data_IF_947500857209
#
_entry.id   IF_947500857209
#
_cell.length_a   1.000
_cell.length_b   1.000
_cell.length_c   1.000
_cell.angle_alpha   90.00
_cell.angle_beta   90.00
_cell.angle_gamma   90.00
#
_symmetry.space_group_name_H-M   'P 1'
#
loop_
_entity.id
_entity.type
_entity.pdbx_description
1 polymer ?
#
# COMPACT_ATOMS: atom_id res chain seq x y z
N UNK A 1 13.28 -51.69 -46.87
CA UNK A 1 14.39 -51.67 -45.47
C UNK A 1 13.41 -50.67 -45.00
N UNK A 2 12.93 -50.19 -44.27
CA UNK A 2 12.49 -48.78 -42.94
C UNK A 2 12.35 -49.25 -41.86
N UNK A 3 13.29 -48.27 -41.43
CA UNK A 3 12.77 -48.45 -39.67
C UNK A 3 12.65 -46.69 -39.75
N UNK A 4 11.63 -46.01 -39.38
CA UNK A 4 10.89 -45.02 -38.71
C UNK A 4 11.19 -45.08 -37.15
N UNK A 5 11.56 -43.55 -36.93
CA UNK A 5 11.08 -42.74 -36.07
C UNK A 5 10.92 -43.44 -34.90
N UNK A 6 11.42 -43.12 -33.79
CA UNK A 6 10.33 -42.49 -32.19
C UNK A 6 9.24 -43.69 -31.74
N UNK A 7 10.17 -44.32 -30.28
CA UNK A 7 9.32 -44.05 -28.98
C UNK A 7 10.19 -44.72 -28.61
N UNK A 8 10.62 -43.94 -27.09
CA UNK A 8 10.26 -44.72 -25.51
C UNK A 8 10.37 -43.23 -24.64
N UNK A 9 9.39 -42.23 -24.45
CA UNK A 9 8.64 -41.66 -23.22
C UNK A 9 9.68 -41.46 -22.26
N UNK A 10 9.92 -40.17 -22.67
CA UNK A 10 10.42 -39.75 -21.07
C UNK A 10 9.76 -38.22 -21.17
N UNK A 11 8.56 -38.02 -21.42
CA UNK A 11 7.88 -36.36 -20.75
C UNK A 11 7.81 -36.13 -19.36
N UNK A 12 9.33 -35.61 -19.20
CA UNK A 12 9.63 -34.67 -17.76
C UNK A 12 8.98 -33.68 -18.58
N UNK A 13 7.72 -33.61 -17.60
CA UNK A 13 6.95 -32.31 -17.28
C UNK A 13 7.51 -31.62 -16.08
N UNK A 14 8.65 -30.90 -16.35
CA UNK A 14 8.85 -29.44 -15.63
C UNK A 14 8.04 -29.07 -15.13
N UNK A 15 7.00 -28.86 -14.24
CA UNK A 15 5.92 -27.80 -13.93
C UNK A 15 6.55 -26.76 -13.37
N UNK A 16 7.13 -25.77 -14.02
CA UNK A 16 7.63 -24.56 -13.86
C UNK A 16 6.17 -23.81 -12.88
N UNK A 17 6.00 -23.69 -11.40
CA UNK A 17 5.75 -23.48 -10.97
C UNK A 17 6.25 -21.48 -10.94
N UNK A 18 5.71 -21.06 -12.26
CA UNK A 18 6.41 -19.78 -12.63
C UNK A 18 5.47 -18.82 -10.61
N UNK A 19 6.73 -19.00 -10.20
CA UNK A 19 5.69 -17.89 -8.87
C UNK A 19 6.34 -16.86 -9.21
N UNK A 20 4.84 -15.93 -9.91
CA UNK A 20 4.91 -14.73 -10.31
C UNK A 20 4.69 -14.34 -9.18
N UNK A 21 5.69 -13.34 -8.72
CA UNK A 21 5.11 -12.02 -7.38
C UNK A 21 4.20 -11.54 -7.79
N UNK A 22 3.22 -11.99 -6.96
CA UNK A 22 1.84 -11.46 -6.37
C UNK A 22 2.49 -9.67 -6.14
N UNK A 23 2.27 -9.26 -7.41
CA UNK A 23 2.32 -7.64 -7.11
C UNK A 23 1.00 -7.77 -6.49
N UNK A 24 0.89 -6.86 -5.25
CA UNK A 24 -0.12 -6.54 -4.26
C UNK A 24 -0.56 -5.12 -4.71
N UNK A 25 -1.03 -5.26 -5.86
CA UNK A 25 -1.77 -3.63 -6.20
C UNK A 25 -2.82 -3.42 -5.21
N UNK A 26 -2.62 -2.00 -4.80
CA UNK A 26 -3.38 -1.77 -3.51
C UNK A 26 -4.68 -1.61 -4.01
N UNK A 27 -5.09 -1.84 -3.10
CA UNK A 27 -6.98 -2.20 -3.33
C UNK A 27 -7.55 -0.51 -3.04
N UNK A 28 -8.56 -0.79 -4.28
CA UNK A 28 -9.20 0.02 -4.95
C UNK A 28 -10.78 0.19 -5.02
N UNK A 29 -11.23 1.15 -4.86
CA UNK A 29 -12.86 0.56 -4.35
C UNK A 29 -13.31 1.35 -5.64
N UNK A 30 -13.65 0.89 -7.04
CA UNK A 30 -14.22 1.50 -8.49
C UNK A 30 -15.10 2.61 -7.81
N UNK A 31 -16.32 2.36 -6.79
CA UNK A 31 -17.41 3.10 -6.53
C UNK A 31 -17.17 4.44 -6.08
N UNK A 32 -15.63 4.78 -5.71
CA UNK A 32 -15.16 5.72 -5.29
C UNK A 32 -14.40 6.21 -6.21
N UNK A 33 -15.25 8.05 -6.71
CA UNK A 33 -14.78 8.44 -8.20
C UNK A 33 -15.55 9.64 -7.90
N UNK A 34 -14.74 10.96 -8.88
CA UNK A 34 -15.44 12.31 -9.06
C UNK A 34 -14.59 12.88 -7.87
N UNK A 35 -15.88 14.32 -7.34
CA UNK A 35 -15.67 14.79 -6.38
C UNK A 35 -14.87 14.08 -4.69
N UNK A 36 -15.71 13.11 -4.31
CA UNK A 36 -15.28 12.50 -3.40
C UNK A 36 -13.76 11.89 -3.62
N UNK A 37 -13.45 11.09 -4.68
CA UNK A 37 -12.00 10.97 -4.74
C UNK A 37 -10.82 11.97 -4.31
N UNK A 38 -11.33 12.92 -5.27
CA UNK A 38 -10.58 14.24 -5.28
C UNK A 38 -10.55 14.85 -3.46
N UNK A 39 -11.82 14.90 -2.93
CA UNK A 39 -11.70 15.26 -1.52
C UNK A 39 -11.22 14.48 -0.51
N UNK A 40 -10.59 12.81 -1.20
CA UNK A 40 -10.52 12.20 0.08
C UNK A 40 -8.70 12.24 -0.23
N UNK A 41 -8.14 12.31 -1.63
CA UNK A 41 -7.08 12.60 -1.90
C UNK A 41 -6.76 13.72 -1.53
N UNK A 42 -7.09 15.35 -1.15
CA UNK A 42 -7.04 16.26 -0.73
C UNK A 42 -6.63 16.50 0.78
N UNK A 43 -7.46 15.67 1.25
CA UNK A 43 -7.93 15.54 3.06
C UNK A 43 -5.93 14.85 3.25
N UNK A 44 -6.03 13.65 2.64
CA UNK A 44 -4.65 13.09 2.43
C UNK A 44 -3.09 13.55 2.61
N UNK A 45 -3.26 14.85 1.51
CA UNK A 45 -1.80 15.77 0.90
C UNK A 45 -1.87 16.84 2.17
N UNK A 46 -3.11 17.29 2.34
CA UNK A 46 -3.44 18.60 3.67
C UNK A 46 -2.38 17.73 5.07
N UNK A 47 -2.79 16.54 5.14
CA UNK A 47 -2.63 15.82 6.30
C UNK A 47 -1.15 15.76 6.76
N UNK A 48 -0.65 14.89 5.07
CA UNK A 48 0.64 14.46 4.94
C UNK A 48 1.03 15.81 5.22
N UNK A 49 1.16 17.40 4.84
CA UNK A 49 1.54 17.92 4.97
C UNK A 49 1.98 19.14 6.08
N UNK A 50 0.40 18.91 6.82
CA UNK A 50 0.54 19.21 8.21
C UNK A 50 1.15 18.80 8.97
N UNK A 51 1.70 17.70 9.31
CA UNK A 51 2.27 16.54 10.00
C UNK A 51 3.96 16.49 9.62
N UNK A 52 4.54 17.09 7.90
CA UNK A 52 5.66 17.28 8.03
C UNK A 52 6.52 18.68 8.49
N UNK A 53 7.51 17.95 9.03
CA UNK A 53 8.93 18.82 9.66
C UNK A 53 9.59 18.88 9.37
N UNK A 54 10.12 20.16 8.56
CA UNK A 54 11.57 19.97 7.90
C UNK A 54 11.68 18.80 7.08
N UNK A 55 10.59 18.97 5.87
CA UNK A 55 10.60 17.93 4.95
C UNK A 55 10.60 16.57 5.10
N UNK A 56 10.35 16.11 6.69
CA UNK A 56 10.00 14.94 6.71
C UNK A 56 8.45 14.52 7.61
N UNK A 57 7.91 13.99 6.87
CA UNK A 57 6.64 13.51 7.88
C UNK A 57 6.90 13.06 9.29
N UNK A 58 5.91 13.15 9.93
CA UNK A 58 6.55 12.88 11.52
C UNK A 58 5.75 11.61 11.72
N UNK A 59 5.68 10.66 11.90
CA UNK A 59 4.84 9.60 12.86
C UNK A 59 5.08 8.94 14.36
N UNK A 60 4.47 8.73 14.92
CA UNK A 60 5.01 7.63 16.60
C UNK A 60 4.18 6.66 15.91
N UNK A 61 5.14 5.63 16.32
CA UNK A 61 4.91 4.17 15.45
C UNK A 61 4.72 3.35 17.09
N UNK A 62 3.36 3.10 17.61
CA UNK A 62 3.46 2.03 18.86
C UNK A 62 3.69 0.89 18.55
N UNK A 63 4.39 0.38 17.59
CA UNK A 63 4.98 -1.04 17.84
C UNK A 63 6.44 -0.75 18.02
N UNK A 64 7.24 -0.21 17.35
CA UNK A 64 8.52 0.29 18.06
C UNK A 64 8.94 1.15 18.79
N UNK A 65 7.79 1.87 19.28
CA UNK A 65 7.74 2.84 20.59
C UNK A 65 8.80 4.21 19.95
N UNK A 66 8.44 4.41 18.61
CA UNK A 66 9.71 4.98 17.91
C UNK A 66 8.82 6.46 17.34
N UNK A 67 9.21 7.83 17.45
CA UNK A 67 9.27 8.96 15.97
C UNK A 67 9.90 8.36 15.09
N UNK A 68 8.94 7.74 13.73
CA UNK A 68 9.38 8.11 12.73
C UNK A 68 9.86 9.31 11.75
N UNK A 69 10.73 9.26 10.85
CA UNK A 69 11.04 11.13 10.01
C UNK A 69 11.11 10.05 8.66
N UNK A 70 9.91 10.43 7.86
CA UNK A 70 9.96 9.93 6.47
C UNK A 70 9.31 10.86 5.54
N UNK A 71 10.33 10.53 4.34
CA UNK A 71 10.24 11.45 3.13
C UNK A 71 8.75 10.74 2.04
N UNK A 72 8.36 11.57 2.08
CA UNK A 72 7.10 11.49 1.07
C UNK A 72 7.37 10.40 -0.41
N UNK A 73 7.43 9.51 -0.95
CA UNK A 73 7.55 8.35 -1.98
C UNK A 73 6.38 9.11 -2.87
N UNK A 74 5.32 8.16 -2.68
CA UNK A 74 4.08 8.72 -3.55
C UNK A 74 3.08 8.61 -2.26
N UNK A 75 1.80 9.22 -2.91
CA UNK A 75 0.20 9.36 -2.45
C UNK A 75 0.24 8.29 -3.59
N UNK A 76 -0.75 7.18 -3.18
CA UNK A 76 -1.54 5.96 -4.25
C UNK A 76 -2.71 6.80 -4.57
N UNK A 77 -3.54 6.51 -5.64
CA UNK A 77 -4.57 7.37 -5.88
C UNK A 77 -5.95 5.59 -5.04
N UNK A 78 -5.20 4.74 -5.33
CA UNK A 78 -5.79 3.69 -4.56
C UNK A 78 -7.07 4.34 -3.27
N UNK A 79 -8.09 3.73 -3.35
CA UNK A 79 -8.86 4.33 -2.08
C UNK A 79 -10.03 3.01 -1.20
N UNK A 80 -10.08 2.71 -0.65
CA UNK A 80 -11.27 1.53 0.01
C UNK A 80 -12.28 2.40 0.62
N UNK A 81 -13.04 1.37 0.68
CA UNK A 81 -14.34 2.06 1.63
C UNK A 81 -14.18 0.88 2.66
N UNK A 82 -13.88 1.06 4.32
CA UNK A 82 -14.69 0.73 5.31
C UNK A 82 -14.98 0.74 6.02
N UNK A 83 -16.26 0.24 6.33
CA UNK A 83 -17.60 0.79 7.06
C UNK A 83 -17.76 1.97 6.79
N UNK A 84 -17.34 2.65 7.94
CA UNK A 84 -17.89 4.62 7.72
C UNK A 84 -16.58 4.98 7.28
N UNK A 85 -15.29 4.57 7.24
CA UNK A 85 -14.18 5.08 6.67
C UNK A 85 -13.70 4.83 5.26
N UNK A 86 -12.67 5.42 5.13
CA UNK A 86 -11.83 5.06 3.66
C UNK A 86 -10.66 4.78 4.11
N UNK A 87 -10.09 4.08 3.50
CA UNK A 87 -8.23 3.85 3.45
C UNK A 87 -7.79 4.25 2.05
N UNK A 88 -6.55 4.80 2.39
CA UNK A 88 -5.89 5.51 1.52
C UNK A 88 -4.33 5.11 1.54
N UNK A 89 -3.62 5.06 0.61
CA UNK A 89 -2.04 4.64 1.26
C UNK A 89 -0.96 5.32 0.70
N UNK A 90 0.08 5.22 1.48
CA UNK A 90 1.36 5.90 0.88
C UNK A 90 2.48 5.57 1.08
N UNK A 91 3.42 5.76 0.28
CA UNK A 91 4.47 4.98 0.68
C UNK A 91 5.76 6.44 1.01
N UNK A 92 6.48 5.57 1.80
CA UNK A 92 7.52 6.42 2.36
C UNK A 92 8.79 6.01 2.58
N UNK A 93 10.45 6.74 2.99
CA UNK A 93 11.92 6.46 3.34
C UNK A 93 11.71 7.26 3.81
N UNK A 94 12.71 6.36 5.09
CA UNK A 94 13.44 7.06 6.08
C UNK A 94 14.56 7.84 5.50
N UNK A 95 15.50 7.80 6.14
CA UNK A 95 16.57 8.77 6.25
C UNK A 95 18.22 7.47 5.77
N UNK A 96 17.78 6.38 6.06
CA UNK A 96 18.93 5.34 5.96
C UNK A 96 18.16 4.37 4.62
N UNK A 97 16.89 5.13 3.76
CA UNK A 97 16.54 4.52 2.97
C UNK A 97 15.78 3.35 2.66
N UNK A 98 15.27 2.58 3.79
CA UNK A 98 14.18 1.88 4.16
C UNK A 98 12.93 2.41 3.77
N UNK A 99 12.30 1.47 3.53
CA UNK A 99 10.66 2.03 2.60
C UNK A 99 9.82 1.73 3.71
N UNK A 100 8.55 2.46 3.48
CA UNK A 100 7.21 2.31 4.79
C UNK A 100 6.53 2.44 3.81
N UNK A 101 5.59 1.37 4.14
CA UNK A 101 4.04 1.71 3.36
C UNK A 101 3.09 1.81 4.35
N UNK A 102 2.10 3.00 4.74
CA UNK A 102 1.49 3.68 5.51
C UNK A 102 -0.05 3.75 4.98
N UNK A 103 -0.84 3.08 5.84
CA UNK A 103 -2.25 3.20 5.72
C UNK A 103 -2.81 4.32 6.12
N UNK A 104 -3.73 5.31 6.18
CA UNK A 104 -4.23 6.08 6.83
C UNK A 104 -6.13 5.78 6.54
N UNK A 105 -6.43 6.13 7.54
CA UNK A 105 -8.12 6.01 8.23
C UNK A 105 -8.66 7.42 7.51
N UNK A 106 -9.69 7.89 6.67
CA UNK A 106 -10.04 9.16 6.25
C UNK A 106 -11.34 9.01 6.23
N UNK A 107 -11.94 9.84 7.79
CA UNK A 107 -13.29 10.05 8.03
C UNK A 107 -14.14 10.97 7.26
N UNK A 108 -15.47 10.66 7.00
CA UNK A 108 -15.88 11.96 6.13
C UNK A 108 -17.06 12.16 7.09
N UNK A 109 -17.54 13.82 7.52
CA UNK A 109 -18.41 14.24 8.32
C UNK A 109 -19.17 15.41 7.51
N UNK A 110 -20.52 15.87 7.50
CA UNK A 110 -20.75 16.49 6.55
C UNK A 110 -20.30 17.41 5.24
N UNK A 111 -19.99 16.11 4.40
CA UNK A 111 -19.09 15.85 2.92
C UNK A 111 -17.51 16.34 3.04
N UNK A 112 -17.05 16.57 4.55
CA UNK A 112 -16.05 17.21 4.66
C UNK A 112 -14.87 15.83 4.73
N UNK A 113 -13.62 16.06 4.65
CA UNK A 113 -12.91 14.77 5.00
C UNK A 113 -11.44 14.97 5.62
N UNK A 114 -11.19 14.14 6.48
CA UNK A 114 -10.12 14.56 7.30
C UNK A 114 -9.36 13.09 7.27
N UNK A 115 -8.34 13.16 6.74
CA UNK A 115 -6.86 12.02 7.45
C UNK A 115 -6.94 11.79 8.84
N UNK A 116 -6.84 10.84 9.70
CA UNK A 116 -6.12 10.54 10.79
C UNK A 116 -4.79 10.00 10.86
N UNK A 117 -3.72 9.80 11.81
CA UNK A 117 -2.76 9.66 11.86
C UNK A 117 -2.40 7.96 10.92
N UNK A 118 -1.18 7.85 10.07
CA UNK A 118 -0.78 6.69 9.90
C UNK A 118 -0.48 5.41 10.66
N UNK A 119 -1.17 4.48 9.74
CA UNK A 119 -0.33 3.21 10.47
C UNK A 119 0.57 2.64 9.51
N UNK A 120 1.41 1.67 10.13
CA UNK A 120 2.58 1.53 9.22
C UNK A 120 1.84 0.10 8.61
N UNK A 121 1.73 -0.45 7.69
CA UNK A 121 1.73 -1.28 6.85
C UNK A 121 2.49 -2.25 6.59
N UNK A 122 3.30 -1.60 6.38
CA UNK A 122 4.99 -2.74 5.59
C UNK A 122 6.04 -1.53 5.80
N UNK A 123 7.14 -2.63 6.30
CA UNK A 123 8.60 -2.01 6.20
C UNK A 123 9.36 -2.64 5.58
N UNK A 124 9.84 -2.08 4.55
CA UNK A 124 10.73 -2.82 3.82
C UNK A 124 9.51 -3.71 2.51
N UNK A 125 9.63 -5.63 2.38
CA UNK A 125 8.98 -6.51 2.34
C UNK A 125 7.70 -6.88 3.56
N UNK A 126 8.09 -6.45 4.76
CA UNK A 126 7.59 -7.16 5.59
C UNK A 126 6.19 -6.40 6.10
N UNK A 127 4.93 -7.15 5.85
CA UNK A 127 4.28 -6.74 6.41
C UNK A 127 3.73 -6.64 7.48
N UNK A 128 3.09 -5.33 8.48
CA UNK A 128 2.70 -5.71 9.75
C UNK A 128 1.43 -6.23 10.23
N UNK A 129 1.60 -7.04 11.77
CA UNK A 129 0.33 -7.40 11.61
C UNK A 129 -0.50 -6.46 12.23
N UNK A 130 -0.83 -5.82 12.66
CA UNK A 130 -1.62 -5.00 13.29
C UNK A 130 -1.46 -3.55 12.39
N UNK A 131 -2.19 -3.65 10.82
CA UNK A 131 -2.57 -2.86 9.49
C UNK A 131 -3.91 -2.77 9.65
N UNK A 132 -4.79 -1.97 8.62
CA UNK A 132 -6.04 -1.36 8.68
C UNK A 132 -6.80 -2.05 7.47
N UNK A 133 -6.04 -3.32 6.87
CA UNK A 133 -6.46 -4.31 5.87
C UNK A 133 -7.00 -5.83 6.03
N UNK A 134 -6.97 -5.82 7.56
CA UNK A 134 -7.06 -7.05 7.89
C UNK A 134 -8.21 -7.18 7.95
#
# INVERSE_FOLDING_TARGET
MLKEVYNMKSIMIILVLLAFPLTTLAANDPNIKGEKRRAIQAAMQEHIGQNTVNGHYILYDTITDDVLKLKLAKLHDGIVKKADYYISCADFYDRDGTYFDLDFMVIEKDGRFRALQGIVHKVGDVKRKYHLED
#
